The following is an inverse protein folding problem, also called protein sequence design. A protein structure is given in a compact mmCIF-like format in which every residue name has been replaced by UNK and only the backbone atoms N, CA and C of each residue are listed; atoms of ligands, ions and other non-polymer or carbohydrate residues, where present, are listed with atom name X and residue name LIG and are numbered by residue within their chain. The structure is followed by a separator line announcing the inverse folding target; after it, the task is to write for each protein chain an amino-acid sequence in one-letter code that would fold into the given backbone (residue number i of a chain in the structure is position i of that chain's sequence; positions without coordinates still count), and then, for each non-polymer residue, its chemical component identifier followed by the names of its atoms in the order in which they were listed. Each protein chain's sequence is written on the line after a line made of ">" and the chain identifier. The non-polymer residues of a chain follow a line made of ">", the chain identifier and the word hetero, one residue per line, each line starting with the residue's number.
data_IF_161938812372
#
_entry.id   IF_161938812372
#
_cell.length_a   1.000
_cell.length_b   1.000
_cell.length_c   1.000
_cell.angle_alpha   90.00
_cell.angle_beta   90.00
_cell.angle_gamma   90.00
#
_symmetry.space_group_name_H-M   'P 1'
#
loop_
_entity.id
_entity.type
_entity.pdbx_description
1 polymer ?
#
# COMPACT_ATOMS: atom_id res chain seq x y z
N UNK A 1 24.60 27.55 5.97
CA UNK A 1 23.85 26.92 5.45
C UNK A 1 23.65 26.07 5.30
N UNK A 2 22.52 25.34 6.30
CA UNK A 2 22.44 24.13 6.07
C UNK A 2 21.53 24.00 5.08
N UNK A 3 21.90 22.81 4.33
CA UNK A 3 21.12 21.76 3.03
C UNK A 3 19.59 21.19 3.85
N UNK A 4 18.99 21.44 3.58
CA UNK A 4 17.83 21.01 4.72
C UNK A 4 17.38 20.44 3.62
N UNK A 5 18.39 18.88 3.71
CA UNK A 5 18.15 17.57 2.75
C UNK A 5 16.85 16.83 3.24
N UNK A 6 15.69 17.33 2.70
CA UNK A 6 14.73 16.92 2.92
C UNK A 6 14.57 15.06 2.02
N UNK A 7 15.80 14.42 1.43
CA UNK A 7 15.98 14.14 1.25
C UNK A 7 16.52 12.65 2.42
N UNK A 8 16.59 13.38 4.03
CA UNK A 8 16.80 12.45 5.25
C UNK A 8 15.62 11.99 5.59
N UNK A 9 14.33 12.67 5.03
CA UNK A 9 12.91 12.33 5.72
C UNK A 9 12.44 10.17 5.28
N UNK A 10 12.82 10.01 6.64
CA UNK A 10 12.12 8.55 6.27
C UNK A 10 10.55 8.90 6.75
N UNK A 11 9.77 7.72 5.83
CA UNK A 11 8.30 8.05 6.27
C UNK A 11 7.92 6.33 6.27
N UNK A 12 6.79 6.24 7.40
CA UNK A 12 6.23 4.79 7.68
C UNK A 12 4.81 4.34 6.58
N UNK A 13 4.64 3.88 5.75
CA UNK A 13 3.91 3.26 5.02
C UNK A 13 3.20 1.98 6.01
N UNK A 14 2.29 1.96 5.80
CA UNK A 14 1.68 0.89 6.93
C UNK A 14 0.50 0.56 5.82
N UNK A 15 0.02 -0.89 5.36
CA UNK A 15 -0.51 -1.20 4.75
C UNK A 15 -1.27 -2.64 5.63
N UNK A 16 -2.73 -1.79 5.80
CA UNK A 16 -3.53 -3.31 6.01
C UNK A 16 -4.82 -3.63 5.07
N UNK A 17 -4.67 -5.14 5.67
CA UNK A 17 -5.72 -5.52 4.66
C UNK A 17 -6.49 -6.25 5.33
N UNK A 18 -7.61 -6.23 4.99
CA UNK A 18 -9.19 -6.08 6.18
C UNK A 18 -9.77 -7.13 5.27
N UNK A 19 -9.48 -8.45 4.96
CA UNK A 19 -10.54 -9.50 4.43
C UNK A 19 -12.28 -9.40 5.01
N UNK A 20 -12.84 -9.89 4.33
CA UNK A 20 -14.59 -10.03 4.78
C UNK A 20 -14.78 -11.14 5.30
N UNK A 21 -13.54 -12.53 5.17
CA UNK A 21 -13.60 -13.29 6.03
C UNK A 21 -11.73 -13.60 6.05
N UNK A 22 -11.30 -14.01 7.79
CA UNK A 22 -10.04 -14.02 7.66
C UNK A 22 -9.81 -13.29 8.68
N UNK A 23 -7.91 -12.79 8.82
CA UNK A 23 -7.59 -12.43 9.44
C UNK A 23 -7.46 -10.89 9.36
N UNK A 24 -7.34 -9.95 10.06
CA UNK A 24 -6.83 -8.77 9.34
C UNK A 24 -5.11 -8.77 9.72
N UNK A 25 -4.61 -8.43 8.20
CA UNK A 25 -3.09 -8.36 8.27
C UNK A 25 -2.45 -6.96 7.87
N UNK A 26 -1.40 -6.52 8.87
CA UNK A 26 -0.52 -5.27 8.71
C UNK A 26 0.64 -5.20 8.77
N UNK A 27 0.89 -4.66 7.71
CA UNK A 27 2.32 -4.70 7.37
C UNK A 27 2.80 -3.15 7.15
N UNK A 28 3.98 -3.02 7.49
CA UNK A 28 4.52 -1.67 7.77
C UNK A 28 6.07 -1.89 7.23
N UNK A 29 6.54 -0.94 6.59
CA UNK A 29 8.00 -0.56 5.88
C UNK A 29 7.94 1.16 6.15
N UNK A 30 9.09 1.09 6.30
CA UNK A 30 10.29 2.42 6.18
C UNK A 30 10.97 2.55 4.67
N UNK A 31 10.42 3.94 4.14
CA UNK A 31 10.39 4.30 3.03
C UNK A 31 11.18 5.74 3.15
N UNK A 32 11.82 6.33 2.05
CA UNK A 32 12.60 7.28 2.19
C UNK A 32 11.14 7.99 1.33
N UNK A 33 11.71 9.25 1.87
CA UNK A 33 10.74 10.31 0.97
C UNK A 33 10.95 10.46 -0.48
N UNK A 34 11.63 10.44 -0.85
CA UNK A 34 12.31 10.18 -2.27
C UNK A 34 12.03 8.70 -3.20
N UNK A 35 11.66 7.47 -2.38
CA UNK A 35 12.11 6.23 -3.08
C UNK A 35 10.47 6.22 -3.39
N UNK A 36 10.61 5.33 -4.65
CA UNK A 36 9.21 4.73 -5.22
C UNK A 36 9.51 3.00 -4.90
N UNK A 37 7.92 2.85 -4.17
CA UNK A 37 8.17 1.57 -3.89
C UNK A 37 6.79 0.46 -4.39
N UNK A 38 6.95 -0.53 -4.61
CA UNK A 38 5.59 -1.63 -5.40
C UNK A 38 5.74 -2.22 -4.05
N UNK A 39 4.62 -2.47 -3.99
CA UNK A 39 4.11 -4.12 -3.30
C UNK A 39 3.04 -4.65 -3.58
N UNK A 40 3.50 -5.49 -4.06
CA UNK A 40 2.36 -6.75 -4.40
C UNK A 40 1.52 -7.96 -3.05
N UNK A 41 0.28 -7.07 -3.20
CA UNK A 41 -0.48 -7.80 -1.98
C UNK A 41 -1.17 -9.02 -2.51
N UNK A 42 -1.11 -10.03 -1.91
CA UNK A 42 -2.37 -10.96 -2.64
C UNK A 42 -3.56 -11.15 -1.07
N UNK A 43 -4.54 -10.54 -1.41
CA UNK A 43 -5.64 -10.72 -0.97
C UNK A 43 -5.70 -11.85 -0.42
N UNK A 44 -6.98 -12.48 0.58
CA UNK A 44 -7.20 -14.12 0.42
C UNK A 44 -8.35 -14.52 -0.83
N UNK A 45 -7.85 -15.61 -1.02
CA UNK A 45 -8.13 -15.69 -2.84
C UNK A 45 -9.42 -15.96 -3.00
N UNK A 46 -10.37 -15.98 -2.40
CA UNK A 46 -12.03 -15.98 -2.57
C UNK A 46 -12.91 -14.84 -1.66
N UNK A 47 -12.62 -13.84 -0.74
CA UNK A 47 -12.92 -13.13 0.11
C UNK A 47 -12.65 -11.79 -0.88
N UNK A 48 -13.70 -10.44 -0.73
CA UNK A 48 -13.85 -9.26 -0.62
C UNK A 48 -12.97 -8.94 0.22
N UNK A 49 -11.80 -7.41 -0.01
CA UNK A 49 -11.06 -7.17 1.11
C UNK A 49 -10.39 -5.66 0.63
N UNK A 50 -11.10 -5.27 1.91
CA UNK A 50 -10.80 -3.94 2.12
C UNK A 50 -8.91 -3.23 2.12
N UNK A 51 -8.25 -2.72 1.33
CA UNK A 51 -6.72 -2.68 1.24
C UNK A 51 -6.84 -1.10 1.88
N UNK A 52 -6.32 -0.77 2.91
CA UNK A 52 -5.82 0.67 3.28
C UNK A 52 -4.16 1.23 3.49
N UNK A 53 -3.75 1.62 2.39
CA UNK A 53 -2.39 2.16 2.80
C UNK A 53 -1.89 3.60 3.37
N UNK A 54 -1.57 3.83 4.53
CA UNK A 54 -1.42 4.97 5.38
C UNK A 54 0.31 5.11 4.93
N UNK A 55 0.52 6.68 4.50
CA UNK A 55 2.06 6.83 4.52
C UNK A 55 2.19 8.42 5.54
N UNK A 56 2.84 8.14 5.86
CA UNK A 56 2.92 9.56 6.68
C UNK A 56 3.56 10.86 6.30
N UNK A 57 2.24 11.82 6.03
CA UNK A 57 2.13 12.72 5.27
C UNK A 57 1.76 13.07 3.95
N UNK A 58 1.02 11.53 3.55
CA UNK A 58 0.37 11.31 2.63
C UNK A 58 -1.13 10.83 3.07
N UNK A 59 -2.34 11.68 2.27
CA UNK A 59 -3.46 11.16 2.61
C UNK A 59 -3.60 9.45 2.72
N UNK A 60 -4.66 9.68 3.44
CA UNK A 60 -4.72 7.61 3.65
C UNK A 60 -5.16 6.95 2.56
N UNK A 61 -4.95 6.00 1.96
CA UNK A 61 -5.92 5.37 0.82
C UNK A 61 -6.61 4.41 0.97
N UNK A 62 -7.47 4.09 0.76
CA UNK A 62 -8.31 2.72 0.63
C UNK A 62 -9.13 2.06 -0.72
N UNK A 63 -8.46 1.02 -0.58
CA UNK A 63 -8.80 0.52 -1.94
C UNK A 63 -9.77 -1.06 -1.60
N UNK A 64 -11.04 -0.83 -2.47
CA UNK A 64 -11.81 -1.72 -1.74
C UNK A 64 -11.69 -3.04 -2.97
N UNK A 65 -11.08 -4.61 -3.43
CA UNK A 65 -11.30 -5.34 -3.85
C UNK A 65 -12.11 -5.95 -3.51
N UNK A 66 -12.80 -6.75 -4.88
CA UNK A 66 -13.90 -7.63 -5.11
C UNK A 66 -13.41 -8.76 -5.45
N UNK A 67 -13.31 -9.89 -4.76
CA UNK A 67 -13.02 -11.15 -4.71
C UNK A 67 -13.26 -11.93 -5.28
N UNK A 68 -13.68 -11.67 -6.84
CA UNK A 68 -14.36 -12.54 -7.67
C UNK A 68 -13.28 -13.30 -8.40
N UNK A 69 -12.38 -13.45 -7.86
CA UNK A 69 -11.15 -14.40 -9.05
C UNK A 69 -10.39 -14.96 -8.25
N UNK A 70 -9.60 -16.27 -8.10
CA UNK A 70 -8.58 -16.18 -7.24
C UNK A 70 -7.25 -16.33 -8.52
N UNK A 71 -6.40 -15.73 -7.68
CA UNK A 71 -5.20 -15.34 -8.42
C UNK A 71 -4.98 -13.47 -8.66
N UNK A 72 -6.07 -12.45 -8.75
CA UNK A 72 -5.98 -11.34 -8.29
C UNK A 72 -4.57 -10.82 -7.32
N UNK A 73 -4.23 -9.83 -8.10
CA UNK A 73 -2.64 -9.22 -6.70
C UNK A 73 -2.95 -7.67 -7.03
N UNK A 74 -2.82 -7.27 -6.08
CA UNK A 74 -2.99 -5.61 -5.76
C UNK A 74 -1.23 -5.07 -6.17
N UNK A 75 -0.78 -4.28 -7.01
CA UNK A 75 0.08 -3.78 -7.39
C UNK A 75 -0.34 -2.16 -6.67
N UNK A 76 0.61 -1.94 -5.24
CA UNK A 76 0.42 -0.89 -4.72
C UNK A 76 1.86 0.41 -4.96
N UNK A 77 1.66 1.09 -5.54
CA UNK A 77 3.13 2.05 -6.15
C UNK A 77 3.07 3.30 -5.27
N UNK A 78 4.11 3.59 -4.52
CA UNK A 78 4.26 4.98 -3.92
C UNK A 78 5.33 5.23 -4.13
N UNK A 79 4.96 7.04 -4.68
CA UNK A 79 5.93 7.36 -4.98
C UNK A 79 6.27 9.23 -4.29
N UNK A 80 6.72 9.50 -4.07
CA UNK A 80 7.25 10.85 -3.25
C UNK A 80 6.35 11.72 -3.75
N UNK A 81 5.18 12.19 -4.50
CA UNK A 81 4.23 12.84 -4.96
C UNK A 81 3.14 12.38 -5.36
N UNK A 82 2.96 10.72 -5.16
CA UNK A 82 1.39 10.40 -5.44
C UNK A 82 1.31 8.65 -4.49
N UNK A 83 -0.10 8.75 -4.72
CA UNK A 83 0.00 7.24 -4.19
C UNK A 83 -1.02 6.36 -4.88
N UNK A 84 -0.61 5.52 -5.75
CA UNK A 84 -1.19 4.79 -6.73
C UNK A 84 -1.21 3.38 -6.63
N UNK A 85 -2.63 2.74 -6.96
CA UNK A 85 -2.95 1.31 -6.81
C UNK A 85 -3.43 0.85 -8.13
N UNK A 86 -2.55 -0.18 -9.13
CA UNK A 86 -2.90 -0.81 -9.78
C UNK A 86 -3.41 -2.28 -9.97
N UNK A 87 -4.90 -2.95 -9.91
CA UNK A 87 -5.13 -4.24 -10.23
C UNK A 87 -4.35 -5.03 -10.98
N UNK A 88 -3.78 -5.76 -10.31
CA UNK A 88 -3.32 -6.75 -11.95
C UNK A 88 -4.04 -8.27 -11.96
N UNK A 89 -4.98 -8.32 -12.59
CA UNK A 89 -6.10 -9.44 -12.54
C UNK A 89 -4.97 -10.24 -13.98
N UNK A 90 -4.83 -11.54 -13.03
CA UNK A 90 -4.17 -12.41 -13.80
C UNK A 90 -4.66 -13.77 -14.62
#
# INVERSE_FOLDING_TARGET
>A
MELDNRTDTTRTLSLTVSPDRGEESTDSWTIDATSTIRIETYPPLDSAATLTAAVDGYETVTYEWAGDEPGNSLSIQITPDELTFDELIR
#
